data_IF_488109484483
#
_entry.id   IF_488109484483
#
_cell.length_a   1.000
_cell.length_b   1.000
_cell.length_c   1.000
_cell.angle_alpha   90.00
_cell.angle_beta   90.00
_cell.angle_gamma   90.00
#
_symmetry.space_group_name_H-M   'P 1'
#
loop_
_entity.id
_entity.type
_entity.pdbx_description
1 polymer ?
#
# COMPACT_ATOMS: atom_id res chain seq x y z
N UNK A 1 18.01 -15.07 5.41
CA UNK A 1 16.14 -14.77 4.74
C UNK A 1 15.65 -14.17 5.27
N UNK A 2 15.19 -14.46 6.48
CA UNK A 2 14.17 -13.34 7.44
C UNK A 2 14.46 -11.90 7.66
N UNK A 3 15.61 -11.46 7.18
CA UNK A 3 15.95 -10.07 7.53
C UNK A 3 15.25 -9.32 5.96
N UNK A 4 15.48 -10.15 4.83
CA UNK A 4 15.34 -9.76 3.89
C UNK A 4 13.64 -9.39 3.74
N UNK A 5 12.83 -10.80 4.08
CA UNK A 5 11.53 -10.62 4.41
C UNK A 5 10.80 -9.64 5.28
N UNK A 6 11.68 -9.23 6.59
CA UNK A 6 11.41 -8.29 7.55
C UNK A 6 11.67 -6.61 6.79
N UNK A 7 12.13 -6.85 5.94
CA UNK A 7 12.59 -4.97 5.44
C UNK A 7 11.47 -5.52 4.07
N UNK A 8 11.07 -6.52 3.42
CA UNK A 8 9.80 -6.43 2.75
C UNK A 8 8.71 -5.92 2.88
N UNK A 9 8.27 -6.53 3.95
CA UNK A 9 7.00 -6.30 4.90
C UNK A 9 7.27 -4.70 5.58
N UNK A 10 7.98 -4.24 6.17
CA UNK A 10 8.72 -2.71 6.10
C UNK A 10 8.32 -1.93 4.53
N UNK A 11 8.80 -2.68 3.98
CA UNK A 11 8.40 -1.34 2.15
C UNK A 11 7.00 -1.39 2.03
N UNK A 12 6.37 -2.73 1.94
CA UNK A 12 4.89 -3.08 1.97
C UNK A 12 3.86 -1.90 2.64
N UNK A 13 4.03 -2.04 3.96
CA UNK A 13 3.65 -1.15 4.90
C UNK A 13 3.62 0.46 4.68
N UNK A 14 5.17 0.44 4.60
CA UNK A 14 5.93 1.99 3.71
C UNK A 14 5.00 3.07 3.13
N UNK A 15 4.68 1.71 1.59
CA UNK A 15 3.87 2.10 0.50
C UNK A 15 2.54 2.44 0.53
N UNK A 16 2.21 1.09 1.65
CA UNK A 16 0.64 0.82 2.12
C UNK A 16 0.25 2.32 2.26
N UNK A 17 0.49 3.07 3.37
CA UNK A 17 0.23 4.17 4.19
C UNK A 17 0.10 5.47 3.41
N UNK A 18 0.78 6.27 2.39
CA UNK A 18 0.88 6.98 1.57
C UNK A 18 -0.27 7.14 0.16
N UNK A 19 -0.60 5.37 -0.04
CA UNK A 19 -1.69 5.45 -1.01
C UNK A 19 -2.36 5.27 -0.47
N UNK A 20 -2.94 4.73 0.55
CA UNK A 20 -4.00 5.18 1.36
C UNK A 20 -4.54 6.36 1.83
N UNK A 21 -3.67 6.85 2.11
CA UNK A 21 -3.66 8.49 2.39
C UNK A 21 -4.60 9.46 1.45
N UNK A 22 -3.67 9.16 0.22
CA UNK A 22 -3.81 9.83 -0.82
C UNK A 22 -4.97 9.52 -1.35
N UNK A 23 -5.42 8.19 -1.59
CA UNK A 23 -7.08 7.81 -1.88
C UNK A 23 -8.28 8.38 -1.24
N UNK A 24 -8.19 8.51 0.61
CA UNK A 24 -8.86 8.98 1.27
C UNK A 24 -9.04 10.85 1.36
N UNK A 25 -7.92 10.91 1.10
CA UNK A 25 -7.81 12.35 0.72
C UNK A 25 -8.97 12.65 -0.36
N UNK A 26 -8.53 11.98 -1.54
CA UNK A 26 -9.03 11.93 -2.84
C UNK A 26 -10.61 11.86 -2.61
N UNK A 27 -10.87 11.21 -2.09
CA UNK A 27 -12.49 10.59 -1.84
C UNK A 27 -13.11 11.41 -0.63
N UNK A 28 -12.35 12.13 0.14
CA UNK A 28 -12.94 13.17 1.55
C UNK A 28 -13.03 14.47 0.57
N UNK A 29 -12.48 14.82 -0.69
CA UNK A 29 -12.53 16.24 -1.56
C UNK A 29 -13.67 15.63 -2.30
N UNK A 30 -13.94 14.50 -3.32
CA UNK A 30 -14.88 14.36 -3.74
C UNK A 30 -16.80 14.80 -2.85
N UNK A 31 -16.83 13.83 -1.57
CA UNK A 31 -17.61 14.29 -1.06
C UNK A 31 -17.74 15.84 -0.04
N UNK A 32 -17.20 16.32 -0.16
CA UNK A 32 -16.94 18.10 0.14
C UNK A 32 -17.96 18.46 -0.52
N UNK A 33 -19.01 19.69 0.26
CA UNK A 33 -19.90 19.98 -0.74
C UNK A 33 -19.10 21.79 -0.51
N UNK A 34 -17.96 21.86 -0.01
CA UNK A 34 -17.33 23.26 -0.39
C UNK A 34 -16.43 22.93 -1.60
N UNK A 35 -16.41 22.03 -2.24
CA UNK A 35 -15.41 21.72 -3.87
C UNK A 35 -15.81 21.96 -5.02
N UNK A 36 -15.68 22.91 -5.49
CA UNK A 36 -16.39 22.89 -7.00
C UNK A 36 -16.11 22.09 -8.00
N UNK A 37 -17.23 21.47 -8.44
CA UNK A 37 -17.93 20.14 -9.37
C UNK A 37 -16.45 19.94 -10.31
N UNK A 38 -15.93 21.24 -10.58
CA UNK A 38 -14.98 20.86 -11.73
C UNK A 38 -13.37 20.33 -11.15
N UNK A 39 -13.70 20.83 -9.91
CA UNK A 39 -12.13 19.85 -9.02
C UNK A 39 -12.73 18.93 -7.88
N UNK A 40 -13.46 18.03 -8.71
CA UNK A 40 -13.51 16.40 -8.10
C UNK A 40 -12.25 15.89 -8.84
N UNK A 41 -11.51 15.07 -8.32
CA UNK A 41 -10.72 14.49 -8.41
C UNK A 41 -11.13 12.79 -8.45
N UNK A 42 -10.93 11.71 -9.36
CA UNK A 42 -11.15 10.50 -9.27
C UNK A 42 -10.14 10.32 -8.88
N UNK A 43 -10.12 8.56 -8.66
CA UNK A 43 -9.03 8.00 -7.90
C UNK A 43 -8.24 7.67 -9.46
N UNK A 44 -6.71 8.05 -9.56
CA UNK A 44 -6.00 7.47 -10.19
C UNK A 44 -5.44 6.29 -10.63
N UNK A 45 -5.00 5.64 -11.80
CA UNK A 45 -4.44 4.25 -11.77
C UNK A 45 -3.88 3.80 -11.10
N UNK A 46 -2.44 4.57 -10.61
CA UNK A 46 -1.68 4.36 -9.67
C UNK A 46 -1.64 4.05 -8.43
N UNK A 47 -2.99 4.40 -7.77
CA UNK A 47 -3.28 3.49 -6.65
C UNK A 47 -3.65 2.67 -6.27
N UNK A 48 -4.26 2.50 -7.56
CA UNK A 48 -4.47 0.55 -7.31
C UNK A 48 -3.24 -0.37 -7.71
N UNK A 49 -2.25 0.17 -8.34
CA UNK A 49 -1.09 -0.47 -8.72
C UNK A 49 -0.77 0.02 -7.10
N UNK A 50 -0.36 0.97 -6.64
CA UNK A 50 -0.06 0.87 -5.28
C UNK A 50 -0.48 -0.02 -4.19
N UNK A 51 -1.61 -0.67 -4.47
CA UNK A 51 -2.19 -1.38 -3.36
C UNK A 51 -1.68 -2.90 -3.74
N UNK A 52 -1.71 -3.10 -5.32
CA UNK A 52 -1.62 -4.62 -5.98
C UNK A 52 0.41 -4.64 -5.45
N UNK A 53 0.83 -3.41 -5.10
CA UNK A 53 2.53 -3.72 -5.23
C UNK A 53 2.81 -4.02 -3.74
N UNK A 54 1.68 -3.21 -2.51
CA UNK A 54 1.96 -3.16 -1.22
C UNK A 54 1.74 -4.58 -1.24
N UNK A 55 0.21 -5.08 -1.28
CA UNK A 55 0.05 -6.46 -1.14
C UNK A 55 1.21 -7.90 -1.22
N UNK A 56 1.53 -7.47 -2.70
CA UNK A 56 2.06 -8.47 -3.24
C UNK A 56 4.08 -8.45 -2.32
N UNK A 57 4.34 -7.47 -2.08
CA UNK A 57 5.52 -6.88 -0.92
C UNK A 57 5.73 -7.80 0.27
N UNK A 58 4.35 -7.39 0.54
CA UNK A 58 3.63 -8.07 2.22
C UNK A 58 3.38 -9.65 1.65
N UNK A 59 2.90 -9.90 0.94
CA UNK A 59 2.91 -11.83 0.81
C UNK A 59 4.43 -12.54 0.47
N UNK A 60 5.21 -11.29 -0.66
CA UNK A 60 6.45 -12.07 -0.94
C UNK A 60 7.55 -12.10 0.66
N UNK A 61 7.40 -10.84 1.58
CA UNK A 61 7.96 -10.85 2.56
C UNK A 61 7.50 -11.63 3.75
N UNK A 62 6.28 -12.30 4.00
CA UNK A 62 5.45 -13.06 4.59
C UNK A 62 6.16 -14.81 4.42
N UNK A 63 5.91 -14.71 2.97
CA UNK A 63 6.91 -16.10 2.58
C UNK A 63 8.37 -16.62 2.48
N UNK A 64 9.11 -15.21 2.48
CA UNK A 64 10.45 -15.30 3.04
C UNK A 64 10.79 -15.35 4.71
N UNK A 65 9.84 -14.57 5.16
CA UNK A 65 9.80 -15.35 7.01
C UNK A 65 9.78 -16.40 7.07
N UNK A 66 8.61 -17.06 6.48
CA UNK A 66 8.21 -18.34 6.45
C UNK A 66 9.01 -19.68 6.27
N UNK A 67 10.20 -19.30 5.36
CA UNK A 67 11.21 -20.46 5.23
C UNK A 67 12.11 -20.37 5.96
N UNK A 68 12.03 -20.87 7.28
CA UNK A 68 13.00 -20.99 8.12
C UNK A 68 13.13 -22.16 8.03
N UNK A 69 14.98 -22.92 7.82
CA UNK A 69 15.66 -23.66 7.93
C UNK A 69 15.65 -24.44 9.26
N UNK A 70 15.36 -25.45 9.11
CA UNK A 70 15.03 -26.11 10.79
C UNK A 70 16.39 -26.07 11.79
N UNK A 71 15.84 -25.51 13.12
CA UNK A 71 17.68 -25.03 13.63
C UNK A 71 18.04 -26.41 14.09
N UNK A 72 18.77 -27.28 13.25
CA UNK A 72 20.03 -28.58 14.05
C UNK A 72 20.12 -27.44 15.68
#
# INVERSE_FOLDING_TARGET
MIVSGVIFLLAGILLLVPVSWSANNIIRDFYNPLVVESQKRELGASLYIGWASAALLLLGGAMLCCNCPPRE
#
